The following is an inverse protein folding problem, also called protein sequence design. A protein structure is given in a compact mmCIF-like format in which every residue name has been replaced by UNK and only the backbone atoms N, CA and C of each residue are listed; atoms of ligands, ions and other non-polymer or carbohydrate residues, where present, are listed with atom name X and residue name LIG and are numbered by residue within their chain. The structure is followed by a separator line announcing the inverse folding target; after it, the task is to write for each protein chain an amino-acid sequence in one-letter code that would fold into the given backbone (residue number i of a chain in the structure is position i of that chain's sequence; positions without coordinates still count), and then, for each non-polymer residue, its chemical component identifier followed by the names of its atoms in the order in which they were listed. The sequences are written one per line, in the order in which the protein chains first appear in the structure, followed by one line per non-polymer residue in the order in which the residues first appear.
data_IF_717800996886
#
_entry.id   IF_717800996886
#
_cell.length_a   1.000
_cell.length_b   1.000
_cell.length_c   1.000
_cell.angle_alpha   90.00
_cell.angle_beta   90.00
_cell.angle_gamma   90.00
#
_symmetry.space_group_name_H-M   'P 1'
#
loop_
_entity.id
_entity.type
_entity.pdbx_description
1 polymer ?
#
# COMPACT_ATOMS: atom_id res chain seq x y z
N UNK A 1 7.44 -7.47 22.49
CA UNK A 1 7.07 -5.77 23.52
C UNK A 1 8.18 -4.51 23.77
N UNK A 2 7.88 -3.15 23.42
CA UNK A 2 8.67 -2.66 23.46
C UNK A 2 9.06 -2.09 25.09
N UNK A 3 10.33 -2.02 25.32
CA UNK A 3 10.38 -1.71 26.93
C UNK A 3 11.15 -0.23 26.85
N UNK A 4 10.88 0.44 27.61
CA UNK A 4 11.29 2.26 27.87
C UNK A 4 12.81 1.65 28.87
N UNK A 5 13.83 1.88 28.10
CA UNK A 5 15.04 1.98 28.73
C UNK A 5 15.87 3.46 29.24
N UNK A 6 15.52 3.75 30.32
CA UNK A 6 16.18 4.90 31.16
C UNK A 6 17.34 5.87 30.93
N UNK A 7 18.05 4.93 30.29
CA UNK A 7 19.58 5.78 29.44
C UNK A 7 19.74 5.94 28.46
N UNK A 8 18.55 6.24 27.31
CA UNK A 8 18.75 6.65 25.76
C UNK A 8 18.34 7.77 25.60
N UNK A 9 18.92 8.67 24.82
CA UNK A 9 18.21 10.14 24.63
C UNK A 9 17.07 9.74 23.40
N UNK A 10 16.10 10.52 24.28
CA UNK A 10 14.47 10.34 23.42
C UNK A 10 14.55 10.93 22.06
N UNK A 11 15.58 12.21 21.96
CA UNK A 11 15.91 12.76 20.89
C UNK A 11 16.34 12.18 19.62
N UNK A 12 17.66 11.01 19.84
CA UNK A 12 18.39 9.68 19.32
C UNK A 12 16.95 8.65 18.86
N UNK A 13 16.20 8.37 19.64
CA UNK A 13 15.23 7.68 19.26
C UNK A 13 14.11 8.07 18.08
N UNK A 14 13.90 9.42 18.12
CA UNK A 14 13.14 10.52 17.26
C UNK A 14 13.31 10.53 15.88
N UNK A 15 14.44 10.80 16.23
CA UNK A 15 15.92 10.94 14.73
C UNK A 15 15.60 9.33 13.98
N UNK A 16 16.25 8.12 14.53
CA UNK A 16 15.93 6.83 14.37
C UNK A 16 14.29 6.65 13.50
N UNK A 17 13.36 6.36 14.45
CA UNK A 17 12.26 6.56 14.04
C UNK A 17 12.18 7.29 12.24
N UNK A 18 12.32 8.76 12.60
CA UNK A 18 11.96 9.77 11.38
C UNK A 18 12.96 9.14 10.09
N UNK A 19 14.32 8.79 10.58
CA UNK A 19 15.27 8.14 9.11
C UNK A 19 14.40 6.50 8.74
N UNK A 20 14.07 5.96 9.74
CA UNK A 20 13.08 4.65 9.19
C UNK A 20 11.97 4.69 8.65
N UNK A 21 11.35 5.84 8.51
CA UNK A 21 9.81 5.87 7.91
C UNK A 21 10.10 6.82 6.46
N UNK A 22 11.51 7.61 6.54
CA UNK A 22 11.54 8.53 5.58
C UNK A 22 11.88 8.01 4.41
N UNK A 23 13.27 7.92 4.79
CA UNK A 23 14.08 6.36 3.94
C UNK A 23 13.59 5.24 3.87
N UNK A 24 12.86 4.38 4.30
CA UNK A 24 12.80 3.20 4.16
C UNK A 24 11.22 2.66 4.35
N UNK A 25 10.69 3.50 4.23
CA UNK A 25 8.79 3.40 4.35
C UNK A 25 8.22 2.47 5.76
N UNK A 26 9.32 2.50 6.90
CA UNK A 26 9.22 1.70 7.92
C UNK A 26 7.36 2.43 9.05
N UNK A 27 6.92 1.39 9.48
CA UNK A 27 6.33 1.80 10.56
C UNK A 27 7.05 1.90 11.58
N UNK A 28 6.33 3.30 13.08
CA UNK A 28 7.17 3.31 13.93
C UNK A 28 6.95 2.16 14.88
N UNK A 29 6.14 1.01 15.41
CA UNK A 29 6.09 0.19 15.66
C UNK A 29 7.18 -1.06 15.22
N UNK A 30 7.61 -1.23 14.02
CA UNK A 30 8.93 -2.02 13.88
C UNK A 30 9.75 -1.45 13.97
N UNK A 31 10.23 0.17 13.79
CA UNK A 31 11.40 0.95 14.05
C UNK A 31 11.68 0.77 15.70
N UNK A 32 10.47 0.65 16.61
CA UNK A 32 11.13 0.65 18.00
C UNK A 32 11.39 -0.91 18.73
N UNK A 33 10.70 -2.10 17.51
CA UNK A 33 11.11 -3.14 17.75
C UNK A 33 12.41 -3.85 17.33
N UNK A 34 12.53 -2.71 16.30
CA UNK A 34 14.21 -3.40 15.86
C UNK A 34 14.96 -2.25 16.70
N UNK A 35 14.76 -1.76 17.12
CA UNK A 35 15.89 -1.05 17.89
C UNK A 35 15.82 -1.74 19.64
N UNK A 36 14.46 -2.23 20.04
CA UNK A 36 14.70 -3.15 21.14
C UNK A 36 15.49 -4.52 20.62
N UNK A 37 14.93 -5.22 19.78
CA UNK A 37 15.75 -6.83 19.27
C UNK A 37 17.64 -6.23 19.52
N UNK A 38 17.97 -4.90 19.12
CA UNK A 38 19.72 -4.61 19.05
C UNK A 38 19.81 -3.60 20.14
N UNK A 39 19.36 -4.22 21.53
CA UNK A 39 19.77 -3.18 22.80
C UNK A 39 19.96 -1.98 22.47
N UNK A 40 18.96 -1.50 21.80
CA UNK A 40 19.43 -0.08 21.60
C UNK A 40 20.96 0.77 21.02
N UNK A 41 21.30 0.10 20.33
CA UNK A 41 22.34 -0.01 19.69
C UNK A 41 22.21 0.34 17.99
N UNK A 42 21.95 1.80 17.74
CA UNK A 42 21.34 2.39 16.38
C UNK A 42 22.26 1.99 15.56
N UNK A 43 23.50 1.76 15.59
CA UNK A 43 24.24 1.86 14.27
C UNK A 43 24.05 0.08 13.81
N UNK A 44 23.94 -0.77 14.32
CA UNK A 44 23.48 -2.39 14.31
C UNK A 44 21.96 -2.04 13.71
N UNK A 45 21.08 -0.92 14.35
CA UNK A 45 19.82 -1.08 13.87
C UNK A 45 19.61 -0.10 12.67
N UNK A 46 20.29 0.53 12.48
CA UNK A 46 20.37 1.35 10.91
C UNK A 46 21.16 0.67 10.05
N UNK A 47 22.28 -0.44 10.24
CA UNK A 47 22.31 -1.02 9.17
C UNK A 47 21.21 -2.38 8.24
N UNK A 48 20.36 -2.74 9.95
CA UNK A 48 19.49 -4.11 9.33
C UNK A 48 18.38 -2.86 8.79
N UNK A 49 17.91 -1.71 8.94
CA UNK A 49 17.52 -1.36 8.17
C UNK A 49 17.41 -1.31 7.03
N UNK A 50 18.65 -0.80 6.49
CA UNK A 50 19.07 -0.86 5.02
C UNK A 50 18.68 -2.29 4.36
N UNK A 51 19.24 -3.50 5.57
CA UNK A 51 19.24 -4.51 4.39
C UNK A 51 17.67 -5.03 4.00
N UNK A 52 17.02 -4.87 5.19
CA UNK A 52 15.52 -5.44 4.76
C UNK A 52 14.90 -4.13 3.80
N UNK A 53 15.31 -3.22 3.55
CA UNK A 53 15.33 -2.34 2.35
C UNK A 53 15.55 -2.41 0.92
N UNK A 54 16.23 -3.22 0.99
CA UNK A 54 17.03 -3.42 0.34
C UNK A 54 16.41 -5.10 -0.26
N UNK A 55 15.55 -6.05 0.57
CA UNK A 55 14.80 -7.28 0.52
C UNK A 55 13.56 -6.69 0.31
N UNK A 56 12.87 -5.84 0.77
CA UNK A 56 11.31 -5.43 -0.24
C UNK A 56 11.83 -4.26 -0.96
N UNK A 57 13.04 -3.89 -1.41
CA UNK A 57 12.88 -3.05 -2.94
C UNK A 57 12.41 -4.24 -4.12
N UNK A 58 12.65 -5.28 -3.71
CA UNK A 58 12.89 -6.77 -4.82
C UNK A 58 12.00 -6.50 -6.22
N UNK A 59 10.87 -5.89 -6.04
CA UNK A 59 10.18 -5.98 -7.15
C UNK A 59 10.44 -4.90 -8.06
N UNK A 60 11.07 -5.00 -9.46
CA UNK A 60 11.53 -4.00 -10.17
C UNK A 60 10.19 -3.55 -11.13
N UNK A 61 9.86 -2.29 -11.77
CA UNK A 61 8.88 -2.41 -12.76
C UNK A 61 8.80 -3.22 -13.45
N UNK A 62 9.79 -3.63 -14.43
CA UNK A 62 9.38 -4.20 -15.20
C UNK A 62 8.93 -5.80 -14.74
N UNK A 63 9.20 -6.25 -13.33
CA UNK A 63 9.11 -7.42 -12.88
C UNK A 63 7.30 -7.34 -12.20
N UNK A 64 7.08 -6.26 -11.83
CA UNK A 64 5.61 -5.57 -11.49
C UNK A 64 4.72 -5.96 -13.06
N UNK A 65 5.20 -5.28 -14.16
CA UNK A 65 4.25 -5.32 -15.15
C UNK A 65 3.88 -6.58 -15.54
N UNK A 66 5.56 -7.48 -15.43
CA UNK A 66 5.61 -8.83 -16.05
C UNK A 66 4.49 -9.56 -15.11
N UNK A 67 4.29 -9.54 -14.05
CA UNK A 67 3.07 -9.84 -12.74
C UNK A 67 2.05 -9.62 -13.66
N UNK A 68 1.38 -8.70 -13.56
CA UNK A 68 0.45 -7.82 -14.30
C UNK A 68 -0.64 -8.56 -15.48
N UNK A 69 0.58 -9.03 -16.58
CA UNK A 69 -0.02 -9.53 -17.37
C UNK A 69 0.31 -11.31 -16.94
N UNK A 70 0.81 -11.56 -15.84
CA UNK A 70 0.49 -13.12 -15.62
C UNK A 70 -0.48 -13.50 -14.73
N UNK A 71 -0.78 -12.29 -13.83
CA UNK A 71 -2.18 -12.49 -13.34
C UNK A 71 -3.73 -12.57 -14.41
N UNK A 72 -3.32 -11.48 -15.23
CA UNK A 72 -4.52 -11.17 -16.30
C UNK A 72 -4.64 -12.32 -16.84
N UNK A 73 -3.53 -13.32 -17.07
CA UNK A 73 -3.42 -14.43 -17.89
C UNK A 73 -3.70 -15.74 -16.98
N UNK A 74 -2.97 -16.37 -15.67
CA UNK A 74 -2.81 -17.20 -14.64
C UNK A 74 -4.30 -17.09 -13.99
N UNK A 75 -5.06 -15.70 -13.86
CA UNK A 75 -5.70 -15.15 -12.35
C UNK A 75 -5.11 -15.68 -11.01
N UNK A 76 -5.83 -16.79 -10.35
CA UNK A 76 -4.96 -17.08 -9.00
C UNK A 76 -4.43 -18.02 -9.19
N UNK A 77 -3.19 -19.07 -10.08
CA UNK A 77 -3.22 -19.65 -10.32
C UNK A 77 -1.25 -19.54 -10.10
N UNK A 78 -1.25 -19.93 -9.24
CA UNK A 78 0.34 -18.96 -8.26
C UNK A 78 1.17 -20.23 -9.03
N UNK A 79 1.03 -21.29 -8.78
CA UNK A 79 2.18 -22.64 -9.44
C UNK A 79 2.28 -22.04 -10.87
N UNK A 80 1.23 -21.41 -11.62
CA UNK A 80 1.83 -21.37 -13.34
C UNK A 80 2.29 -19.86 -13.19
N UNK A 81 2.41 -18.56 -12.49
CA UNK A 81 2.85 -17.46 -12.32
C UNK A 81 4.52 -17.51 -11.66
N UNK A 82 4.43 -18.70 -10.58
CA UNK A 82 5.82 -18.58 -10.42
C UNK A 82 6.99 -19.77 -11.33
N UNK A 83 6.48 -20.67 -12.70
CA UNK A 83 6.92 -21.16 -13.54
C UNK A 83 7.27 -20.20 -14.32
N UNK A 84 6.41 -18.42 -15.06
CA UNK A 84 6.99 -17.99 -15.55
C UNK A 84 7.70 -16.47 -14.55
N UNK A 85 8.09 -16.87 -13.55
CA UNK A 85 8.80 -15.77 -12.64
C UNK A 85 9.87 -16.63 -11.63
N UNK A 86 10.95 -17.55 -12.03
CA UNK A 86 12.21 -18.68 -11.37
C UNK A 86 12.30 -17.71 -10.41
N UNK A 87 12.51 -16.61 -10.81
CA UNK A 87 13.81 -15.71 -9.85
C UNK A 87 13.02 -15.26 -8.66
N UNK A 88 11.74 -15.30 -8.69
CA UNK A 88 10.88 -15.35 -7.03
C UNK A 88 10.27 -15.93 -6.62
N UNK A 89 10.40 -16.44 -5.49
CA UNK A 89 10.29 -17.03 -4.37
C UNK A 89 8.22 -17.22 -4.35
N UNK A 90 7.40 -18.19 -4.46
CA UNK A 90 6.48 -18.41 -3.69
C UNK A 90 5.85 -17.37 -3.11
N UNK A 91 6.61 -17.46 -1.83
CA UNK A 91 6.05 -16.55 -0.98
C UNK A 91 6.47 -15.48 -1.28
N UNK A 92 7.12 -14.22 -2.29
CA UNK A 92 7.35 -12.97 -2.41
C UNK A 92 6.15 -12.80 -3.77
N UNK A 93 5.26 -13.68 -4.49
CA UNK A 93 4.67 -13.52 -5.57
C UNK A 93 3.39 -13.65 -4.58
N UNK A 94 3.00 -14.28 -3.57
CA UNK A 94 1.70 -14.21 -2.45
C UNK A 94 1.73 -13.05 -2.39
N UNK A 95 2.97 -12.86 -1.79
CA UNK A 95 2.94 -11.46 -0.89
C UNK A 95 2.93 -10.16 -1.41
N UNK A 96 3.00 -9.87 -2.74
CA UNK A 96 3.19 -9.05 -3.46
C UNK A 96 1.75 -9.04 -3.91
N UNK A 97 0.99 -10.29 -4.31
CA UNK A 97 -0.43 -10.13 -4.75
C UNK A 97 -1.31 -9.34 -3.83
N UNK A 98 -0.90 -9.84 -2.08
CA UNK A 98 -2.23 -9.68 -1.32
C UNK A 98 -2.02 -7.95 -0.78
N UNK A 99 -0.55 -7.46 -0.88
CA UNK A 99 -0.13 -6.65 -0.67
C UNK A 99 -0.78 -5.08 -1.11
N UNK A 100 -0.91 -5.68 -3.31
CA UNK A 100 -1.19 -4.53 -4.20
C UNK A 100 -2.91 -4.41 -3.74
N UNK A 101 -3.09 -6.23 -3.58
CA UNK A 101 -5.01 -5.87 -3.23
C UNK A 101 -5.30 -5.27 -1.93
N UNK A 102 -4.29 -4.81 -0.91
CA UNK A 102 -5.07 -3.72 0.15
C UNK A 102 -4.57 -2.07 -0.53
N UNK A 103 -3.60 -1.99 -1.29
CA UNK A 103 -3.40 -1.02 -1.31
C UNK A 103 -4.61 -0.69 -2.89
N UNK A 104 -5.07 -1.27 -3.72
CA UNK A 104 -6.06 -1.02 -4.35
C UNK A 104 -7.54 -1.20 -3.84
N UNK A 105 -7.44 -1.33 -2.81
CA UNK A 105 -9.08 -1.54 -1.91
C UNK A 105 -9.06 0.29 -0.91
N UNK A 106 -7.71 0.53 -0.67
CA UNK A 106 -7.48 1.80 0.01
C UNK A 106 -8.26 2.85 -1.09
N UNK A 107 -7.16 2.75 -2.02
CA UNK A 107 -7.65 3.97 -3.25
C UNK A 107 -8.64 3.85 -3.61
N UNK A 108 -9.62 2.95 -3.85
CA UNK A 108 -11.31 2.65 -4.04
C UNK A 108 -11.71 3.36 -2.94
N UNK A 109 -11.34 3.24 -1.66
CA UNK A 109 -12.41 3.69 -0.71
C UNK A 109 -12.13 5.09 -0.67
N UNK A 110 -10.82 6.03 -1.17
CA UNK A 110 -10.45 6.92 -1.30
C UNK A 110 -11.22 8.34 -2.62
N UNK A 111 -11.92 7.18 -3.37
CA UNK A 111 -12.00 7.80 -4.98
C UNK A 111 -13.81 7.91 -4.76
N UNK A 112 -14.31 6.60 -3.58
CA UNK A 112 -15.49 6.71 -3.71
C UNK A 112 -16.07 7.71 -2.66
N UNK A 113 -15.45 8.55 -1.58
CA UNK A 113 -15.68 9.28 -0.98
C UNK A 113 -15.47 11.28 -1.79
N UNK A 114 -15.25 10.87 -3.07
CA UNK A 114 -15.10 12.07 -4.03
C UNK A 114 -16.23 12.03 -5.41
N UNK A 115 -17.04 10.84 -4.95
CA UNK A 115 -18.01 10.97 -6.01
C UNK A 115 -19.21 11.64 -5.09
N UNK A 116 -19.07 13.12 -5.05
CA UNK A 116 -20.44 14.35 -4.89
C UNK A 116 -21.18 13.70 -5.83
N UNK A 117 -22.21 13.82 -5.21
CA UNK A 117 -23.97 13.67 -6.13
C UNK A 117 -23.61 14.32 -7.67
N UNK A 118 -24.33 13.96 -8.06
CA UNK A 118 -24.12 14.33 -9.69
C UNK A 118 -25.51 15.90 -9.24
N UNK A 119 -25.33 17.05 -9.53
CA UNK A 119 -26.35 18.35 -9.20
C UNK A 119 -27.12 17.76 -9.83
N UNK A 120 -28.50 17.96 -9.31
CA UNK A 120 -29.67 17.56 -9.92
C UNK A 120 -30.45 18.59 -10.79
N UNK A 121 -29.31 18.97 -12.17
CA UNK A 121 -30.10 19.58 -13.30
C UNK A 121 -31.68 19.90 -12.94
N UNK A 122 -32.26 21.14 -12.86
CA UNK A 122 -33.53 20.82 -13.24
C UNK A 122 -34.18 21.04 -14.26
N UNK A 123 -34.35 19.93 -14.60
CA UNK A 123 -34.77 19.95 -16.13
C UNK A 123 -36.24 20.40 -15.92
N UNK A 124 -36.79 21.77 -15.81
CA UNK A 124 -37.98 22.13 -16.29
C UNK A 124 -39.19 21.70 -16.94
N UNK A 125 -39.79 20.60 -16.24
CA UNK A 125 -40.94 19.87 -17.25
C UNK A 125 -41.53 21.12 -18.32
N UNK A 126 -41.53 21.31 -19.10
CA UNK A 126 -42.74 21.75 -20.71
C UNK A 126 -43.96 21.43 -20.54
N UNK A 127 -44.30 22.28 -19.57
CA UNK A 127 -46.41 21.69 -19.55
C UNK A 127 -46.35 22.40 -20.89
N UNK A 128 -47.26 21.20 -21.89
CA UNK A 128 -48.01 21.80 -22.67
C UNK A 128 -49.63 20.96 -22.87
N UNK A 129 -50.50 22.01 -21.62
CA UNK A 129 -51.74 20.88 -22.11
C UNK A 129 -52.63 21.58 -23.18
N UNK A 130 -52.56 20.38 -24.14
CA UNK A 130 -53.77 20.73 -25.26
C UNK A 130 -54.86 20.16 -24.80
N UNK A 131 -56.12 21.21 -24.32
CA UNK A 131 -57.43 20.85 -24.64
C UNK A 131 -58.51 21.81 -24.14
N UNK A 132 -58.82 22.78 -25.00
CA UNK A 132 -60.66 23.24 -24.93
C UNK A 132 -60.90 23.70 -26.25
N UNK A 133 -61.90 23.28 -27.00
CA UNK A 133 -63.06 22.65 -27.17
C UNK A 133 -63.52 22.61 -28.10
N UNK A 134 -64.49 21.99 -28.50
CA UNK A 134 -65.75 22.22 -29.60
C UNK A 134 -67.04 22.17 -29.32
N UNK A 135 -67.87 22.94 -29.55
CA UNK A 135 -69.09 23.42 -29.52
C UNK A 135 -69.81 24.29 -28.60
#
# INVERSE_FOLDING_TARGET
MWKPHHSINSDNVHSFIQKAKNQYNYREDQALGLLFHHQYNFTTASAELSKYYMLKKNWSKADKDKFDKLIAKYRKNFDQIQVNMPHKTMREIIAYYYERKVALKKFNRLTKNKKAKPAKSFLVRRTHNRRTSPQ
#
